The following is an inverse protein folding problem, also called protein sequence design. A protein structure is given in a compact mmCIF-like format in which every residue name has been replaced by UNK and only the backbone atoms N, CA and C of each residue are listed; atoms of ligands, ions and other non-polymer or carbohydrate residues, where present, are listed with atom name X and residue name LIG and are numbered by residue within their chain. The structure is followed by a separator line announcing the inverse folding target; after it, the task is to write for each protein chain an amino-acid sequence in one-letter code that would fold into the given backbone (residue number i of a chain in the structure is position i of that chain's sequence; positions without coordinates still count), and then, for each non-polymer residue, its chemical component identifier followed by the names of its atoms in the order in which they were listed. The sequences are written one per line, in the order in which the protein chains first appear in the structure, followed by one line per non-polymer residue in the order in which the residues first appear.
data_IF_664781351438
#
_entry.id   IF_664781351438
#
_cell.length_a   1.000
_cell.length_b   1.000
_cell.length_c   1.000
_cell.angle_alpha   90.00
_cell.angle_beta   90.00
_cell.angle_gamma   90.00
#
_symmetry.space_group_name_H-M   'P 1'
#
loop_
_entity.id
_entity.type
_entity.pdbx_description
1 polymer ?
#
# COMPACT_ATOMS: atom_id res chain seq x y z
N UNK A 1 16.30 -9.25 2.12
CA UNK A 1 15.38 -9.47 3.22
C UNK A 1 14.28 -9.25 1.65
N UNK A 2 13.00 -9.62 1.28
CA UNK A 2 12.40 -8.70 0.76
C UNK A 2 11.00 -8.21 1.71
N UNK A 3 10.57 -7.12 1.51
CA UNK A 3 9.87 -5.86 2.13
C UNK A 3 8.29 -6.19 1.79
N UNK A 4 7.70 -6.94 2.58
CA UNK A 4 5.77 -7.25 2.15
C UNK A 4 5.20 -6.94 2.78
N UNK A 5 4.14 -5.60 1.86
CA UNK A 5 3.14 -5.40 2.47
C UNK A 5 2.03 -6.01 2.16
N UNK A 6 1.31 -6.18 3.24
CA UNK A 6 -0.16 -7.21 3.52
C UNK A 6 -1.22 -6.06 4.13
N UNK A 7 -2.26 -5.95 2.62
CA UNK A 7 -3.65 -5.30 2.54
C UNK A 7 -4.36 -6.28 2.93
N UNK A 8 -5.45 -6.24 4.37
CA UNK A 8 -6.50 -7.26 4.15
C UNK A 8 -8.01 -6.10 4.52
N UNK A 9 -7.95 -4.81 4.46
CA UNK A 9 -9.00 -4.12 4.08
C UNK A 9 -8.49 -3.24 3.51
N UNK A 10 -9.40 -2.55 2.23
CA UNK A 10 -9.53 -1.51 1.48
C UNK A 10 -10.66 -0.89 1.03
N UNK A 11 -11.61 -0.68 1.94
CA UNK A 11 -13.00 0.22 1.33
C UNK A 11 -12.32 1.52 1.28
N UNK A 12 -12.83 1.81 -0.43
CA UNK A 12 -12.81 2.59 -1.12
C UNK A 12 -11.01 2.75 -1.99
N UNK A 13 -10.38 3.66 -1.88
CA UNK A 13 -8.89 3.50 -2.30
C UNK A 13 -7.92 3.50 -1.22
N UNK A 14 -6.53 3.10 -1.60
CA UNK A 14 -5.36 2.95 -0.85
C UNK A 14 -4.29 3.64 -2.19
N UNK A 15 -3.44 4.67 -2.00
CA UNK A 15 -2.51 4.60 -2.95
C UNK A 15 -1.53 4.40 -1.42
N UNK A 16 -0.23 4.05 -2.40
CA UNK A 16 0.92 3.49 -1.37
C UNK A 16 2.01 4.03 -2.55
N UNK A 17 3.12 4.83 -1.71
CA UNK A 17 4.02 5.90 -2.18
C UNK A 17 5.90 5.28 -1.51
N UNK A 18 6.51 4.89 -2.00
CA UNK A 18 7.46 5.21 -1.54
C UNK A 18 9.00 6.09 -1.69
N UNK A 19 9.27 6.96 -0.91
CA UNK A 19 10.57 7.49 -1.17
C UNK A 19 11.46 7.92 -0.40
N UNK A 20 12.69 8.44 -0.86
CA UNK A 20 14.13 8.51 -0.60
C UNK A 20 14.25 10.17 -0.45
N UNK A 21 15.41 10.34 -0.24
CA UNK A 21 15.89 12.24 0.12
C UNK A 21 15.89 12.08 -1.32
N UNK A 22 15.76 11.68 -2.41
CA UNK A 22 16.09 12.04 -3.98
C UNK A 22 15.24 11.78 -5.01
N UNK A 23 14.03 10.63 -4.89
CA UNK A 23 13.01 10.04 -5.76
C UNK A 23 12.24 9.67 -4.91
N UNK A 24 11.00 9.44 -5.27
CA UNK A 24 9.56 8.42 -5.00
C UNK A 24 8.89 8.07 -6.33
N UNK A 25 8.38 7.27 -5.87
CA UNK A 25 7.68 6.01 -6.62
C UNK A 25 6.35 5.46 -6.14
N UNK A 26 5.54 5.47 -6.97
CA UNK A 26 4.27 4.98 -6.73
C UNK A 26 4.63 2.97 -6.74
N UNK A 27 4.04 2.65 -5.64
CA UNK A 27 3.93 1.06 -5.22
C UNK A 27 2.64 1.10 -5.71
N UNK A 28 1.44 1.25 -5.72
CA UNK A 28 0.13 0.68 -5.59
C UNK A 28 -0.46 1.92 -6.06
N UNK A 29 -1.48 2.10 -6.51
CA UNK A 29 -2.80 2.56 -6.56
C UNK A 29 -4.70 1.17 -6.84
N UNK A 30 -4.92 0.71 -5.41
CA UNK A 30 -6.11 -0.05 -5.33
C UNK A 30 -7.09 0.13 -5.00
N UNK A 31 -8.27 0.25 -6.02
CA UNK A 31 -9.83 0.50 -5.14
C UNK A 31 -10.90 -0.97 -5.02
N UNK A 32 -10.85 -0.71 -3.92
CA UNK A 32 -12.12 -1.61 -3.51
C UNK A 32 -13.29 -1.20 -2.79
N UNK A 33 -14.37 -1.77 -2.42
CA UNK A 33 -15.28 -1.34 -2.05
C UNK A 33 -16.48 -2.43 -1.82
N UNK A 34 -17.51 -1.76 -1.26
CA UNK A 34 -19.15 -2.82 -1.53
C UNK A 34 -18.81 -4.11 -0.51
N UNK A 35 -17.76 -3.13 0.53
CA UNK A 35 -17.05 -4.74 1.78
C UNK A 35 -16.86 -5.93 0.78
N UNK A 36 -16.28 -5.58 -0.46
CA UNK A 36 -15.44 -6.71 -0.86
C UNK A 36 -14.09 -7.40 -0.35
N UNK A 37 -14.54 -8.56 -0.24
CA UNK A 37 -12.67 -9.49 0.50
C UNK A 37 -11.72 -8.82 -0.07
N UNK A 38 -10.75 -8.52 0.84
CA UNK A 38 -9.51 -7.76 0.48
C UNK A 38 -8.20 -8.67 1.37
N UNK A 39 -7.71 -9.15 0.52
CA UNK A 39 -6.28 -9.84 1.04
C UNK A 39 -5.36 -10.52 -0.10
N UNK A 40 -4.36 -9.53 -0.43
CA UNK A 40 -3.11 -9.44 -0.77
C UNK A 40 -1.88 -9.46 -0.18
N UNK A 41 -0.83 -9.58 -1.12
CA UNK A 41 0.54 -9.29 -0.52
C UNK A 41 1.06 -8.25 -1.51
N UNK A 42 2.21 -7.45 -1.44
CA UNK A 42 2.88 -6.95 -1.94
C UNK A 42 4.26 -6.82 -1.68
N UNK A 43 5.08 -7.86 -2.63
CA UNK A 43 6.66 -7.96 -2.30
C UNK A 43 7.64 -6.27 -2.92
N UNK A 44 8.23 -6.41 -2.10
CA UNK A 44 8.90 -4.74 -2.67
C UNK A 44 10.47 -5.70 -2.55
N UNK A 45 11.11 -5.31 -3.84
CA UNK A 45 11.92 -5.82 -4.39
C UNK A 45 13.10 -5.15 -5.06
N UNK A 46 14.75 -5.33 -4.89
CA UNK A 46 15.45 -4.52 -5.55
C UNK A 46 15.38 -4.57 -6.57
N UNK A 47 15.00 -3.80 -7.79
CA UNK A 47 15.42 -4.05 -9.43
C UNK A 47 15.24 -2.63 -10.40
N UNK A 48 14.68 -2.57 -11.25
CA UNK A 48 14.07 -1.85 -12.29
C UNK A 48 12.67 -1.40 -11.88
N UNK A 49 12.34 -0.46 -11.62
CA UNK A 49 11.13 0.02 -11.48
C UNK A 49 9.90 -0.32 -12.50
N UNK A 50 9.15 -0.91 -11.44
CA UNK A 50 7.87 -2.10 -12.23
C UNK A 50 6.58 -1.35 -11.74
N UNK A 51 6.20 -0.25 -11.42
CA UNK A 51 5.33 0.23 -10.21
C UNK A 51 4.45 1.14 -11.36
N UNK A 52 3.16 1.55 -11.69
CA UNK A 52 2.07 1.28 -10.04
C UNK A 52 1.72 -0.17 -9.97
N UNK A 53 1.62 -1.11 -9.18
CA UNK A 53 0.09 -1.93 -9.38
C UNK A 53 -1.27 -1.22 -9.20
N UNK A 54 -1.77 -1.52 -10.05
CA UNK A 54 -2.96 -0.84 -9.90
C UNK A 54 -3.64 -2.05 -9.93
N UNK A 55 -5.17 -2.11 -8.90
CA UNK A 55 -6.01 -3.31 -8.74
C UNK A 55 -7.63 -2.49 -8.42
N UNK A 56 -8.71 -3.06 -8.85
CA UNK A 56 -9.62 -2.64 -9.15
C UNK A 56 -10.73 -4.09 -8.54
N UNK A 57 -11.19 -3.87 -7.58
CA UNK A 57 -12.47 -4.85 -6.84
C UNK A 57 -13.60 -4.10 -5.97
N UNK A 58 -14.00 -2.86 -6.57
CA UNK A 58 -14.89 -2.91 -6.12
C UNK A 58 -16.16 -3.42 -6.20
N UNK A 59 -16.20 -4.14 -7.31
CA UNK A 59 -17.23 -5.41 -7.12
C UNK A 59 -16.82 -6.74 -7.35
N UNK A 60 -15.96 -6.63 -6.79
CA UNK A 60 -15.34 -8.38 -7.01
C UNK A 60 -13.95 -8.66 -5.83
N UNK A 61 -13.21 -9.95 -5.07
CA UNK A 61 -12.61 -9.64 -4.40
C UNK A 61 -11.19 -9.63 -4.78
N UNK A 62 -10.06 -9.07 -3.77
CA UNK A 62 -9.09 -8.72 -4.15
C UNK A 62 -8.21 -9.95 -3.08
N UNK A 63 -7.37 -10.79 -4.59
CA UNK A 63 -6.45 -11.60 -3.84
C UNK A 63 -4.81 -11.48 -4.62
N UNK A 64 -4.15 -12.26 -3.99
CA UNK A 64 -3.22 -13.05 -4.82
C UNK A 64 -1.73 -12.14 -4.10
N UNK A 65 -0.07 -12.36 -4.61
CA UNK A 65 1.09 -12.03 -3.99
C UNK A 65 1.21 -11.05 -5.48
N UNK A 66 2.08 -10.17 -5.12
CA UNK A 66 2.47 -9.40 -6.32
C UNK A 66 3.54 -8.70 -6.45
N UNK A 67 4.32 -8.55 -6.86
CA UNK A 67 5.98 -7.92 -7.28
C UNK A 67 6.03 -6.34 -7.73
N UNK A 68 6.85 -5.77 -6.92
CA UNK A 68 6.66 -3.89 -7.47
C UNK A 68 8.58 -3.76 -7.26
N UNK A 69 9.39 -3.91 -8.02
CA UNK A 69 10.53 -3.97 -8.17
C UNK A 69 10.67 -1.77 -7.75
N UNK A 70 11.78 -1.63 -7.34
CA UNK A 70 12.33 -0.19 -7.05
C UNK A 70 13.87 -0.47 -7.16
N UNK A 71 14.42 0.85 -7.25
CA UNK A 71 16.12 1.24 -7.12
C UNK A 71 16.63 0.40 -5.30
N UNK A 72 17.96 0.22 -5.46
CA UNK A 72 18.20 -0.34 -4.26
C UNK A 72 18.39 1.04 -3.28
N UNK A 73 17.76 0.87 -2.09
CA UNK A 73 17.80 1.86 -0.68
C UNK A 73 17.18 1.75 -0.02
N UNK A 74 17.30 2.92 0.53
CA UNK A 74 16.73 2.87 2.17
C UNK A 74 14.94 3.81 1.80
N UNK A 75 13.68 3.58 1.58
CA UNK A 75 12.56 3.93 1.61
C UNK A 75 11.53 4.37 2.82
N UNK A 76 11.07 5.18 2.75
CA UNK A 76 9.81 5.80 3.37
C UNK A 76 8.37 5.30 2.93
N UNK A 77 8.09 4.43 3.13
CA UNK A 77 6.72 4.28 2.81
C UNK A 77 5.60 5.51 3.16
N UNK A 78 4.46 5.78 2.52
CA UNK A 78 3.49 6.36 2.70
C UNK A 78 2.15 5.68 2.13
N UNK A 79 1.24 5.39 3.04
CA UNK A 79 -0.29 4.90 2.51
C UNK A 79 -0.95 6.12 2.46
N UNK A 80 -1.77 6.19 2.11
CA UNK A 80 -2.96 7.22 1.93
C UNK A 80 -4.01 5.95 1.63
N UNK A 81 -5.29 6.47 2.40
CA UNK A 81 -6.74 5.69 2.41
C UNK A 81 -7.42 6.71 2.24
N UNK A 82 -8.66 6.93 0.35
CA UNK A 82 -8.67 8.11 0.74
C UNK A 82 -10.39 7.43 0.50
N UNK A 83 -11.66 7.94 1.04
CA UNK A 83 -13.10 7.58 1.35
C UNK A 83 -13.01 8.61 0.28
N UNK A 84 -13.79 8.47 -0.54
CA UNK A 84 -14.99 8.57 -2.14
C UNK A 84 -16.38 8.42 -1.33
N UNK A 85 -17.18 7.93 -0.13
CA UNK A 85 -18.17 7.94 0.41
C UNK A 85 -18.28 6.58 0.83
N UNK A 86 -19.58 6.89 1.38
CA UNK A 86 -19.53 5.50 2.84
C UNK A 86 -18.84 5.20 3.51
N UNK A 87 -18.57 3.98 4.53
CA UNK A 87 -18.34 3.10 4.96
C UNK A 87 -16.49 3.15 4.88
N UNK A 88 -15.38 3.10 5.51
CA UNK A 88 -13.85 2.99 5.22
C UNK A 88 -13.75 1.95 6.48
N UNK A 89 -12.44 0.93 5.72
CA UNK A 89 -11.98 0.65 6.34
C UNK A 89 -10.45 -0.18 5.63
N UNK A 90 -9.68 -0.01 6.40
CA UNK A 90 -8.10 -0.25 6.08
C UNK A 90 -7.46 -0.68 6.78
N UNK A 91 -6.50 -1.87 6.67
CA UNK A 91 -5.86 -2.44 7.22
C UNK A 91 -4.06 -2.47 6.40
N UNK A 92 -3.17 -2.09 6.86
CA UNK A 92 -2.23 -2.11 6.02
C UNK A 92 -0.96 -2.68 7.04
N UNK A 93 -0.18 -3.31 6.53
CA UNK A 93 0.91 -4.19 7.20
C UNK A 93 2.07 -3.92 6.56
N UNK A 94 3.08 -3.67 7.15
CA UNK A 94 4.69 -3.73 6.76
C UNK A 94 5.16 -4.88 7.75
N UNK A 95 6.20 -6.39 6.60
CA UNK A 95 6.73 -7.05 7.44
C UNK A 95 5.39 -7.54 8.31
N UNK A 96 4.81 -7.99 8.51
CA UNK A 96 3.77 -8.20 9.50
C UNK A 96 3.42 -7.14 10.51
N UNK A 97 4.29 -6.09 10.35
CA UNK A 97 3.35 -5.16 11.78
C UNK A 97 2.78 -4.40 11.16
N UNK A 98 1.50 -3.96 11.69
CA UNK A 98 0.31 -3.00 11.29
C UNK A 98 1.43 -1.84 11.28
N UNK A 99 1.29 -0.81 10.11
CA UNK A 99 1.56 0.40 10.05
C UNK A 99 0.11 1.39 10.93
N UNK A 100 1.30 2.17 12.10
CA UNK A 100 -0.01 2.92 12.62
C UNK A 100 0.03 4.44 12.05
N UNK A 101 -1.00 4.61 11.71
CA UNK A 101 -1.94 5.95 11.49
C UNK A 101 -1.11 7.23 11.94
N UNK A 102 -1.15 8.23 11.35
CA UNK A 102 -0.24 9.31 11.64
C UNK A 102 -1.28 10.40 11.53
N UNK A 103 -2.64 10.12 10.70
CA UNK A 103 -3.91 10.90 10.25
C UNK A 103 -4.82 10.28 9.81
N UNK A 104 -5.90 9.98 10.30
CA UNK A 104 -7.07 9.35 10.69
C UNK A 104 -8.02 10.54 10.37
N UNK A 105 -9.52 10.47 9.74
CA UNK A 105 -10.55 10.94 9.75
C UNK A 105 -11.62 10.37 9.20
N UNK A 106 -12.79 9.95 9.59
CA UNK A 106 -13.76 9.19 9.11
C UNK A 106 -14.64 9.40 7.81
N UNK A 107 -14.48 10.43 7.22
CA UNK A 107 -15.07 11.20 5.94
C UNK A 107 -14.14 11.57 5.21
N UNK A 108 -13.10 11.70 5.65
CA UNK A 108 -11.74 11.60 3.89
C UNK A 108 -10.71 10.61 3.81
N UNK A 109 -10.59 10.18 5.29
CA UNK A 109 -9.83 8.78 4.92
C UNK A 109 -8.30 8.71 5.87
N UNK A 110 -7.40 7.91 5.55
CA UNK A 110 -6.00 7.46 6.96
C UNK A 110 -4.98 7.94 5.93
N UNK A 111 -4.12 8.66 6.48
CA UNK A 111 -2.41 8.14 6.26
C UNK A 111 -1.75 7.65 6.84
N UNK A 112 -0.63 6.68 6.38
CA UNK A 112 0.38 6.17 7.89
C UNK A 112 1.70 6.64 7.35
N UNK A 113 2.55 6.46 7.78
CA UNK A 113 3.90 6.56 7.76
C UNK A 113 5.13 5.70 8.12
N UNK A 114 6.34 4.41 7.43
CA UNK A 114 6.81 3.92 7.63
C UNK A 114 7.74 4.27 8.12
N UNK A 115 8.60 3.79 9.28
CA UNK A 115 10.28 3.85 9.63
C UNK A 115 10.99 3.14 8.01
N UNK A 116 11.86 3.95 7.83
CA UNK A 116 12.60 3.74 6.80
C UNK A 116 12.92 1.91 6.62
N UNK A 117 12.74 1.53 4.99
CA UNK A 117 12.88 -0.22 4.88
C UNK A 117 14.26 0.05 3.38
N UNK A 118 14.77 -1.11 3.85
CA UNK A 118 15.96 -1.34 3.03
C UNK A 118 15.63 -1.99 1.93
N UNK A 119 15.76 -1.74 0.65
CA UNK A 119 16.21 -2.75 -0.61
C UNK A 119 17.01 -3.37 -0.53
N UNK A 120 18.04 -4.38 -0.46
CA UNK A 120 19.21 -4.47 -0.96
C UNK A 120 19.16 -5.83 -1.90
N UNK A 121 20.09 -5.92 -2.78
CA UNK A 121 20.33 -6.80 -3.66
C UNK A 121 20.64 -8.56 -3.12
#
# INVERSE_FOLDING_TARGET
MANTLTITACDNELVLIAYTGANSYQIADIKSGNNEPVNFTISLQSGQYTGPLNLNGVTAPLSGNYNVYLASGAYTLVATGINWGGPQAYAVSLNGVALKPVYTNPEVGVVWVSSPVSLQQ
#
